data_IF_517912368992
#
_entry.id   IF_517912368992
#
_cell.length_a   1.000
_cell.length_b   1.000
_cell.length_c   1.000
_cell.angle_alpha   90.00
_cell.angle_beta   90.00
_cell.angle_gamma   90.00
#
_symmetry.space_group_name_H-M   'P 1'
#
loop_
_entity.id
_entity.type
_entity.pdbx_description
1 polymer ?
#
# COMPACT_ATOMS: atom_id res chain seq x y z
N UNK A 1 25.80 14.38 7.53
CA UNK A 1 25.63 13.77 6.45
C UNK A 1 24.56 13.29 7.33
N UNK A 2 23.35 13.92 7.99
CA UNK A 2 22.39 14.01 8.95
C UNK A 2 20.93 13.26 8.52
N UNK A 3 20.53 12.11 9.02
CA UNK A 3 19.54 11.62 9.54
C UNK A 3 18.51 11.59 8.07
N UNK A 4 18.39 10.73 7.18
CA UNK A 4 17.67 10.25 6.46
C UNK A 4 16.32 9.46 7.08
N UNK A 5 15.18 9.35 6.89
CA UNK A 5 14.18 8.94 7.93
C UNK A 5 14.40 7.21 8.20
N UNK A 6 13.87 7.37 9.42
CA UNK A 6 14.27 5.82 10.23
C UNK A 6 15.25 5.12 10.03
N UNK A 7 16.39 6.15 9.09
CA UNK A 7 18.00 5.47 9.08
C UNK A 7 17.88 4.90 7.48
N UNK A 8 16.93 5.55 6.46
CA UNK A 8 17.22 5.55 5.10
C UNK A 8 17.56 6.58 4.47
N UNK A 9 18.73 6.39 3.67
CA UNK A 9 19.67 7.63 3.00
C UNK A 9 18.64 8.56 1.96
N UNK A 10 17.74 8.23 1.73
CA UNK A 10 16.85 9.12 0.21
C UNK A 10 15.90 9.66 1.10
N UNK A 11 15.02 9.01 1.87
CA UNK A 11 13.64 9.29 2.16
C UNK A 11 12.64 8.71 1.55
N UNK A 12 13.38 7.97 0.60
CA UNK A 12 12.23 7.59 -0.84
C UNK A 12 11.65 5.94 -0.15
N UNK A 13 10.58 5.54 -0.35
CA UNK A 13 10.09 4.83 0.23
C UNK A 13 9.20 3.71 -1.08
N UNK A 14 9.33 2.44 -1.37
CA UNK A 14 8.44 1.82 -2.09
C UNK A 14 6.97 0.92 -1.65
N UNK A 15 6.18 1.77 -2.22
CA UNK A 15 4.66 1.07 -1.77
C UNK A 15 4.96 -0.40 -1.97
N UNK A 16 3.76 -1.11 -0.62
CA UNK A 16 3.80 -2.24 -1.01
C UNK A 16 2.75 -2.45 -2.00
N UNK A 17 2.88 -2.36 -3.50
CA UNK A 17 1.76 -3.11 -4.46
C UNK A 17 1.64 -4.57 -4.90
N UNK A 18 1.19 -5.17 -5.15
CA UNK A 18 0.87 -6.40 -5.30
C UNK A 18 1.84 -7.59 -5.62
N UNK A 19 1.87 -9.01 -5.45
CA UNK A 19 2.68 -9.20 -5.59
C UNK A 19 3.62 -9.57 -7.26
N UNK A 20 2.36 -9.03 -7.95
CA UNK A 20 2.32 -9.53 -9.43
C UNK A 20 3.06 -8.13 -10.01
N UNK A 21 3.41 -7.02 -8.86
CA UNK A 21 4.04 -6.06 -9.59
C UNK A 21 5.28 -5.81 -8.65
N UNK A 22 5.17 -5.61 -7.45
CA UNK A 22 6.43 -5.58 -6.44
C UNK A 22 7.11 -6.78 -5.73
N UNK A 23 7.64 -7.15 -6.88
CA UNK A 23 8.37 -8.83 -6.33
C UNK A 23 9.71 -8.65 -5.60
N UNK A 24 10.41 -9.27 -4.94
CA UNK A 24 11.73 -9.39 -4.47
C UNK A 24 12.86 -8.68 -4.57
N UNK A 25 12.70 -8.76 -6.29
CA UNK A 25 13.93 -7.83 -6.99
C UNK A 25 13.48 -6.75 -6.86
N UNK A 26 12.22 -5.87 -6.94
CA UNK A 26 12.28 -4.68 -6.79
C UNK A 26 12.18 -3.92 -5.65
N UNK A 27 11.43 -4.34 -4.43
CA UNK A 27 12.34 -4.84 -3.15
C UNK A 27 13.61 -4.05 -2.97
N UNK A 28 14.26 -5.64 -2.87
CA UNK A 28 15.65 -5.40 -2.68
C UNK A 28 16.34 -4.36 -3.58
N UNK A 29 16.01 -4.04 -4.78
CA UNK A 29 16.66 -3.21 -5.45
C UNK A 29 16.93 -1.60 -4.95
N UNK A 30 15.25 -1.28 -4.59
CA UNK A 30 15.10 -0.01 -4.06
C UNK A 30 15.74 0.26 -2.72
N UNK A 31 16.01 -0.85 -1.82
CA UNK A 31 16.91 -0.83 -0.37
C UNK A 31 18.59 -0.65 -0.78
N UNK A 32 18.76 -1.95 -1.95
CA UNK A 32 20.25 -1.53 -2.06
C UNK A 32 20.67 -0.01 -2.76
N UNK A 33 20.20 0.81 -3.43
CA UNK A 33 19.99 2.05 -3.67
C UNK A 33 19.77 3.12 -2.86
N UNK A 34 19.36 2.85 -1.12
CA UNK A 34 19.35 3.67 -0.51
C UNK A 34 17.84 3.90 0.15
N UNK A 35 16.96 3.71 -0.72
CA UNK A 35 15.77 3.70 -0.28
C UNK A 35 14.76 2.71 1.00
N UNK A 36 13.78 2.65 1.42
CA UNK A 36 13.07 1.90 1.60
C UNK A 36 11.93 1.05 1.12
N UNK A 37 12.24 -0.36 1.33
CA UNK A 37 11.74 -1.82 -0.22
C UNK A 37 10.79 -1.58 1.57
N UNK A 38 9.98 -1.73 0.58
CA UNK A 38 7.92 -2.50 1.47
C UNK A 38 7.42 -3.65 0.72
N UNK A 39 7.42 -5.37 0.71
CA UNK A 39 7.18 -6.06 -0.06
C UNK A 39 4.95 -6.24 0.64
N UNK A 40 4.09 -6.38 -0.14
CA UNK A 40 3.07 -6.25 0.19
C UNK A 40 2.85 -7.94 0.15
N UNK A 41 2.76 -7.89 1.58
CA UNK A 41 2.50 -9.53 2.33
C UNK A 41 1.33 -9.94 1.82
N UNK A 42 1.75 -11.57 1.31
CA UNK A 42 0.22 -12.54 2.15
C UNK A 42 -0.56 -12.59 2.78
N UNK A 43 -2.16 -12.39 2.66
CA UNK A 43 -2.82 -12.55 3.63
C UNK A 43 -3.25 -13.16 4.31
N UNK A 44 -2.67 -13.49 5.49
CA UNK A 44 -3.01 -14.69 6.65
C UNK A 44 -2.33 -15.81 5.98
N UNK A 45 -1.10 -15.87 5.52
CA UNK A 45 -0.56 -17.01 5.33
C UNK A 45 0.95 -16.88 5.72
N UNK A 46 1.39 -17.37 6.29
CA UNK A 46 2.90 -17.34 7.34
C UNK A 46 3.98 -18.10 6.51
N UNK A 47 3.97 -19.45 5.47
CA UNK A 47 5.01 -19.76 4.44
C UNK A 47 5.11 -19.31 3.53
N UNK A 48 3.90 -18.47 2.66
CA UNK A 48 4.42 -17.60 1.44
C UNK A 48 4.62 -16.37 2.16
N UNK A 49 4.59 -15.75 3.19
CA UNK A 49 5.43 -15.30 3.78
C UNK A 49 6.37 -14.90 3.93
N UNK A 50 7.01 -15.81 4.89
CA UNK A 50 8.00 -16.33 4.92
C UNK A 50 8.94 -16.74 3.93
N UNK A 51 8.14 -17.26 2.72
CA UNK A 51 9.00 -17.37 1.63
C UNK A 51 9.57 -15.90 1.10
N UNK A 52 8.39 -15.08 0.63
CA UNK A 52 8.86 -14.46 0.11
C UNK A 52 9.81 -13.21 0.98
N UNK A 53 9.81 -13.02 2.33
CA UNK A 53 10.34 -12.46 2.65
C UNK A 53 12.26 -13.36 2.63
N UNK A 54 12.17 -14.29 2.85
CA UNK A 54 13.20 -15.02 2.54
C UNK A 54 14.67 -15.18 1.06
N UNK A 55 13.38 -15.14 0.44
CA UNK A 55 13.87 -14.56 -1.51
C UNK A 55 14.70 -12.95 -1.52
N UNK A 56 13.80 -11.85 -0.66
CA UNK A 56 14.18 -10.67 -0.59
C UNK A 56 15.89 -10.72 0.15
N UNK A 57 16.17 -11.35 1.31
CA UNK A 57 17.18 -11.69 2.27
C UNK A 57 18.42 -12.74 1.47
N UNK A 58 17.91 -12.96 0.34
CA UNK A 58 19.25 -13.18 -0.51
C UNK A 58 19.40 -12.35 -1.37
N UNK A 59 18.61 -11.20 -1.59
CA UNK A 59 19.27 -10.26 -2.69
C UNK A 59 20.21 -8.66 -2.36
N UNK A 60 19.57 -8.57 -0.90
CA UNK A 60 20.58 -7.35 0.38
C UNK A 60 20.53 -8.00 1.84
N UNK A 61 21.42 -7.82 2.18
CA UNK A 61 21.81 -7.12 3.77
C UNK A 61 20.76 -6.52 4.86
N UNK A 62 20.38 -5.13 3.76
CA UNK A 62 19.73 -4.10 4.50
C UNK A 62 18.63 -3.92 5.39
N UNK A 63 17.94 -3.38 6.15
CA UNK A 63 16.73 -3.80 6.59
C UNK A 63 15.75 -3.34 5.15
N UNK A 64 14.79 -3.77 5.58
CA UNK A 64 13.38 -3.74 4.40
C UNK A 64 12.35 -4.11 5.38
N UNK A 65 11.08 -3.25 5.08
CA UNK A 65 9.91 -4.29 5.79
C UNK A 65 8.99 -4.90 4.81
N UNK A 66 7.02 -4.81 5.52
CA UNK A 66 6.23 -5.52 4.81
C UNK A 66 4.85 -4.48 5.12
N UNK A 67 4.15 -4.84 4.14
CA UNK A 67 2.85 -4.02 4.10
C UNK A 67 1.74 -4.73 4.36
N UNK A 68 0.98 -4.67 5.53
CA UNK A 68 -0.34 -5.27 5.55
C UNK A 68 -1.85 -4.59 5.82
N UNK A 69 -2.88 -5.35 4.99
CA UNK A 69 -3.77 -4.38 5.38
C UNK A 69 -4.86 -4.95 6.36
N UNK A 70 -5.22 -3.79 7.34
CA UNK A 70 -5.97 -3.87 8.43
C UNK A 70 -7.48 -4.64 8.32
N UNK A 71 -7.59 -4.19 7.21
CA UNK A 71 -9.02 -5.29 6.97
C UNK A 71 -9.53 -6.57 6.87
N UNK A 72 -8.40 -7.56 6.93
CA UNK A 72 -8.30 -8.67 6.91
C UNK A 72 -7.05 -9.27 7.94
N UNK A 73 -7.57 -10.48 8.44
CA UNK A 73 -7.06 -11.46 9.41
C UNK A 73 -5.33 -11.17 8.93
N UNK A 74 -4.18 -11.15 9.99
CA UNK A 74 -3.27 -11.33 8.93
C UNK A 74 -2.27 -11.92 10.65
N UNK A 75 -2.97 -12.97 11.53
CA UNK A 75 -2.39 -13.14 12.75
C UNK A 75 -1.10 -13.78 12.25
N UNK A 76 -1.33 -14.71 10.94
CA UNK A 76 -0.04 -15.62 10.55
C UNK A 76 1.31 -14.86 10.12
N UNK A 77 0.29 -13.79 9.31
CA UNK A 77 1.55 -12.77 8.41
C UNK A 77 2.14 -12.29 9.42
N UNK A 78 1.56 -11.47 10.37
CA UNK A 78 2.33 -10.73 11.58
C UNK A 78 3.51 -11.88 12.35
N UNK A 79 2.90 -13.05 12.85
CA UNK A 79 3.38 -13.65 13.13
C UNK A 79 5.17 -14.01 11.98
N UNK A 80 5.37 -14.16 10.72
CA UNK A 80 6.44 -14.61 10.13
C UNK A 80 6.96 -13.26 9.94
N UNK A 81 6.51 -12.18 10.04
CA UNK A 81 6.84 -11.01 10.35
C UNK A 81 7.99 -11.00 11.35
N UNK A 82 7.47 -11.30 12.48
CA UNK A 82 8.49 -11.54 13.66
C UNK A 82 9.30 -12.21 13.77
N UNK A 83 9.22 -13.90 13.20
CA UNK A 83 9.60 -14.88 13.43
C UNK A 83 11.12 -14.57 12.39
N UNK A 84 10.95 -13.58 10.98
CA UNK A 84 11.49 -12.95 10.40
C UNK A 84 12.45 -12.18 10.38
N UNK A 85 12.06 -11.28 11.54
CA UNK A 85 12.44 -10.27 12.11
C UNK A 85 12.41 -8.78 11.32
N UNK A 86 12.01 -8.70 10.05
CA UNK A 86 11.85 -7.87 9.27
C UNK A 86 11.95 -6.44 10.50
N UNK A 87 12.39 -4.92 9.90
CA UNK A 87 12.90 -4.21 10.37
C UNK A 87 11.41 -3.62 10.39
N UNK A 88 10.73 -3.20 9.53
CA UNK A 88 9.42 -2.20 9.00
C UNK A 88 8.18 -2.72 8.88
N UNK A 89 7.04 -2.86 9.41
CA UNK A 89 5.56 -3.39 9.31
C UNK A 89 4.48 -1.77 8.60
N UNK A 90 4.41 -1.67 7.89
CA UNK A 90 3.62 -0.61 7.22
C UNK A 90 1.92 -1.66 7.60
N UNK A 91 1.37 -0.42 8.03
CA UNK A 91 -0.02 -0.52 8.48
C UNK A 91 -1.05 -0.12 7.64
N UNK A 92 -2.09 -0.35 7.04
CA UNK A 92 -3.16 0.53 5.84
C UNK A 92 -4.35 -0.55 6.12
N UNK A 93 -5.54 0.85 6.18
CA UNK A 93 -6.90 0.58 5.93
C UNK A 93 -7.26 0.02 6.99
N UNK A 94 -7.48 0.75 8.71
CA UNK A 94 -7.83 0.41 10.03
C UNK A 94 -7.05 1.16 10.94
N UNK A 95 -7.58 0.84 12.23
CA UNK A 95 -6.90 1.65 13.45
C UNK A 95 -5.58 0.49 13.95
N UNK A 96 -5.06 0.67 14.40
CA UNK A 96 -3.18 0.38 15.09
C UNK A 96 -2.87 0.69 16.22
N UNK A 97 -4.05 -0.14 17.48
CA UNK A 97 -3.89 0.49 19.00
C UNK A 97 -2.54 0.48 19.00
N UNK A 98 -2.54 1.42 20.21
CA UNK A 98 -0.99 1.30 20.96
C UNK A 98 -0.17 -0.19 21.57
N UNK A 99 -1.33 -0.75 22.09
CA UNK A 99 -0.91 -2.46 22.55
C UNK A 99 -0.26 -3.24 21.29
N UNK A 100 -0.66 -2.94 20.45
CA UNK A 100 -0.28 -3.77 18.83
C UNK A 100 0.82 -3.17 18.54
N UNK A 101 0.98 -1.76 18.62
CA UNK A 101 2.14 -1.19 18.23
C UNK A 101 3.23 -1.65 19.08
N UNK A 102 2.98 -1.65 20.42
CA UNK A 102 4.14 -2.23 21.61
C UNK A 102 4.18 -3.43 21.32
N UNK A 103 3.64 -4.43 20.80
CA UNK A 103 3.99 -5.63 20.25
C UNK A 103 4.70 -5.92 19.59
N UNK A 104 5.11 -5.43 18.28
CA UNK A 104 5.65 -5.38 17.30
C UNK A 104 6.86 -4.53 17.72
N UNK A 105 7.23 -3.66 18.79
CA UNK A 105 7.94 -2.89 19.08
C UNK A 105 9.31 -3.72 19.77
N UNK A 106 8.40 -4.86 20.53
CA UNK A 106 8.79 -6.22 21.77
C UNK A 106 9.32 -6.79 20.44
N UNK A 107 9.20 -7.02 19.34
CA UNK A 107 9.59 -7.75 18.49
C UNK A 107 11.25 -7.05 17.81
N UNK A 108 10.63 -5.82 17.62
CA UNK A 108 12.15 -5.17 17.15
C UNK A 108 11.31 -4.64 15.33
N UNK A 109 10.33 -4.39 15.22
CA UNK A 109 9.50 -4.05 13.92
C UNK A 109 8.63 -2.23 14.61
N UNK A 110 9.26 -1.48 13.63
CA UNK A 110 8.62 -0.20 13.46
C UNK A 110 7.45 -0.29 12.90
N UNK A 111 6.76 0.79 13.48
CA UNK A 111 5.39 0.77 12.59
C UNK A 111 5.33 2.10 11.66
N UNK A 112 4.77 1.64 10.72
CA UNK A 112 4.31 2.97 9.59
C UNK A 112 2.83 3.22 9.13
N UNK A 113 2.60 3.65 9.66
CA UNK A 113 0.47 3.52 9.65
C UNK A 113 0.44 4.58 8.72
N UNK A 114 -0.31 4.06 7.01
CA UNK A 114 -0.86 4.85 6.23
C UNK A 114 -1.76 5.53 6.41
N UNK A 115 -2.20 6.63 6.82
CA UNK A 115 -3.56 7.57 6.78
C UNK A 115 -3.87 8.53 5.71
N UNK A 116 -5.03 8.76 5.90
CA UNK A 116 -6.09 9.18 4.58
C UNK A 116 -6.44 10.75 5.26
N UNK A 117 -6.73 11.04 6.46
CA UNK A 117 -7.05 11.86 7.24
C UNK A 117 -6.33 12.30 8.57
N UNK A 118 -6.97 13.51 8.89
CA UNK A 118 -6.29 14.24 9.99
C UNK A 118 -6.36 13.39 11.66
N UNK A 119 -7.78 12.96 11.58
CA UNK A 119 -8.27 11.99 12.63
C UNK A 119 -7.99 10.78 12.95
N UNK A 120 -7.44 9.83 11.52
CA UNK A 120 -6.42 8.95 11.71
C UNK A 120 -5.02 9.13 12.00
N UNK A 121 -4.58 10.24 11.71
CA UNK A 121 -3.09 10.14 11.96
C UNK A 121 -2.75 11.41 13.75
N UNK A 122 -3.80 11.58 14.03
CA UNK A 122 -3.78 11.87 15.22
C UNK A 122 -3.94 10.44 16.64
N UNK A 123 -4.78 9.42 16.16
CA UNK A 123 -4.74 8.45 16.34
C UNK A 123 -3.57 7.51 16.39
N UNK A 124 -3.17 7.35 15.02
CA UNK A 124 -1.89 7.35 15.07
C UNK A 124 -0.50 7.72 15.40
N UNK A 125 -0.83 8.93 15.60
CA UNK A 125 0.12 9.58 16.95
C UNK A 125 0.15 9.00 18.55
N UNK A 126 -1.26 8.77 18.62
CA UNK A 126 -1.58 8.32 20.07
C UNK A 126 -1.32 6.81 20.20
N UNK A 127 -1.25 6.78 19.68
CA UNK A 127 -0.83 4.66 19.63
C UNK A 127 0.80 4.62 19.37
N UNK A 128 1.80 5.67 19.52
CA UNK A 128 2.61 5.82 19.34
C UNK A 128 4.00 4.76 18.11
N UNK A 129 2.91 5.27 16.88
CA UNK A 129 4.08 4.72 15.97
C UNK A 129 5.29 5.13 15.65
N UNK A 130 6.09 4.76 13.95
CA UNK A 130 7.44 5.47 14.07
C UNK A 130 7.23 6.15 13.22
N UNK A 131 6.42 5.99 11.48
CA UNK A 131 6.55 7.04 11.02
C UNK A 131 4.92 7.13 10.72
N UNK A 132 4.40 8.58 10.08
CA UNK A 132 3.06 8.41 9.25
C UNK A 132 3.44 8.09 7.95
N UNK A 133 2.28 7.87 7.58
CA UNK A 133 2.21 7.75 5.47
C UNK A 133 1.27 8.46 5.21
N UNK A 134 1.30 9.35 4.74
CA UNK A 134 0.28 10.19 4.71
C UNK A 134 -0.31 10.15 2.99
N UNK A 135 -1.36 9.32 2.81
CA UNK A 135 -2.12 9.53 1.73
C UNK A 135 -3.45 10.25 0.72
N UNK A 136 -2.49 10.58 -0.30
CA UNK A 136 -3.82 11.98 -0.80
C UNK A 136 -4.57 11.37 -1.56
N UNK A 137 -5.72 11.55 -2.12
CA UNK A 137 -7.08 11.43 -2.91
C UNK A 137 -6.16 10.63 -4.34
N UNK A 138 -4.81 11.02 -4.70
CA UNK A 138 -4.69 10.93 -5.77
C UNK A 138 -3.64 10.00 -6.11
N UNK A 139 -3.12 8.82 -4.88
CA UNK A 139 -2.43 7.80 -4.81
C UNK A 139 -3.46 6.59 -6.27
N UNK A 140 -2.10 5.29 -6.20
CA UNK A 140 -3.08 4.59 -6.77
C UNK A 140 -3.54 3.45 -5.87
N UNK A 141 -4.19 2.17 -6.54
CA UNK A 141 -4.74 1.53 -5.75
C UNK A 141 -5.47 1.43 -4.73
N UNK A 142 -5.87 0.57 -3.66
CA UNK A 142 -6.35 1.11 -2.48
C UNK A 142 -6.49 2.56 -1.55
N UNK A 143 -7.58 3.78 -1.66
CA UNK A 143 -7.46 5.02 -1.34
C UNK A 143 -8.30 5.01 -0.09
N UNK A 144 -7.81 5.50 0.71
CA UNK A 144 -8.30 5.80 2.27
C UNK A 144 -8.84 7.35 1.92
N UNK A 145 -7.42 7.73 1.88
CA UNK A 145 -7.76 9.47 1.80
C UNK A 145 -9.06 10.13 0.26
N UNK A 146 -9.46 10.82 1.26
CA UNK A 146 -10.54 11.73 0.12
C UNK A 146 -9.84 13.12 -0.16
N UNK A 147 -9.02 14.08 0.55
CA UNK A 147 -8.21 14.86 0.49
C UNK A 147 -7.16 15.39 -0.37
N UNK A 148 -7.08 15.85 -0.81
CA UNK A 148 -5.82 16.50 -1.76
C UNK A 148 -4.28 16.11 -0.83
N UNK A 149 -3.40 15.23 -1.62
CA UNK A 149 -2.30 15.51 -1.10
C UNK A 149 -1.67 17.08 -0.26
N UNK A 150 -1.42 17.72 -1.30
CA UNK A 150 -1.30 19.33 -0.86
C UNK A 150 -1.60 19.41 0.08
N UNK A 151 -3.17 19.30 0.36
CA UNK A 151 -4.04 19.93 1.36
C UNK A 151 -4.00 19.35 2.62
N UNK A 152 -3.72 17.82 2.80
CA UNK A 152 -3.55 16.77 3.72
C UNK A 152 -2.14 16.88 4.57
N UNK A 153 -1.47 17.45 3.70
CA UNK A 153 0.08 16.58 4.52
C UNK A 153 0.70 17.75 5.65
N UNK A 154 0.65 18.77 5.26
CA UNK A 154 0.85 19.89 6.43
C UNK A 154 0.35 19.88 7.33
N UNK A 155 -1.04 19.81 7.20
CA UNK A 155 -1.89 19.46 8.53
C UNK A 155 -1.07 18.22 9.28
N UNK A 156 -1.10 17.12 8.70
CA UNK A 156 -0.77 15.89 9.32
C UNK A 156 0.81 15.89 10.02
N UNK A 157 1.82 16.66 9.23
CA UNK A 157 2.60 17.39 9.83
C UNK A 157 2.79 18.12 10.88
N UNK A 158 1.70 19.21 11.15
CA UNK A 158 1.45 19.65 12.14
C UNK A 158 1.27 18.77 13.33
N UNK A 159 0.19 17.92 13.14
CA UNK A 159 0.39 16.98 14.52
C UNK A 159 1.02 15.71 14.60
N UNK A 160 1.55 15.37 13.70
CA UNK A 160 2.47 14.62 13.91
C UNK A 160 4.09 14.65 14.59
N UNK A 161 4.19 16.15 15.09
CA UNK A 161 5.65 16.55 16.00
C UNK A 161 6.55 15.93 15.55
N UNK A 162 7.35 15.36 16.39
CA UNK A 162 8.15 14.80 15.85
C UNK A 162 8.20 13.40 15.52
N UNK A 163 7.29 12.51 15.06
CA UNK A 163 7.03 11.51 14.00
C UNK A 163 7.28 11.56 12.62
N UNK A 164 7.85 11.30 11.92
CA UNK A 164 8.53 11.29 10.60
C UNK A 164 7.18 10.98 10.09
N UNK A 165 6.99 12.01 8.55
CA UNK A 165 5.71 12.35 8.07
C UNK A 165 6.48 11.64 6.60
N UNK A 166 6.03 10.57 5.80
CA UNK A 166 6.06 10.79 4.46
C UNK A 166 4.99 11.40 3.42
N UNK A 167 5.15 11.60 2.27
CA UNK A 167 3.76 11.60 1.58
C UNK A 167 3.64 10.81 0.78
N UNK A 168 2.61 10.52 0.39
CA UNK A 168 1.95 9.13 -0.86
C UNK A 168 1.19 10.11 -1.74
N UNK A 169 1.19 9.76 -2.61
CA UNK A 169 0.05 10.23 -4.03
C UNK A 169 0.78 11.19 -5.14
N UNK A 170 0.26 10.69 -6.13
CA UNK A 170 1.09 11.75 -7.36
C UNK A 170 2.29 12.54 -7.47
N UNK A 171 3.27 11.71 -6.49
CA UNK A 171 4.61 11.96 -6.95
C UNK A 171 5.53 10.77 -7.56
N UNK A 172 6.18 11.68 -8.63
CA UNK A 172 6.52 10.53 -9.66
C UNK A 172 8.44 11.50 -10.11
N UNK A 173 8.72 12.27 -9.33
CA UNK A 173 9.60 12.90 -9.82
C UNK A 173 10.21 13.88 -8.96
N UNK A 174 11.65 14.71 -9.26
CA UNK A 174 12.01 15.63 -7.97
C UNK A 174 11.20 16.50 -7.45
N UNK A 175 10.53 17.30 -9.03
CA UNK A 175 9.20 18.09 -8.09
C UNK A 175 8.70 17.84 -6.95
N UNK A 176 7.96 16.80 -7.17
CA UNK A 176 7.02 16.10 -6.39
C UNK A 176 7.61 15.51 -5.36
N UNK A 177 8.93 15.42 -5.17
CA UNK A 177 9.91 14.97 -3.90
C UNK A 177 10.50 16.82 -3.07
N UNK A 178 10.81 17.32 -3.56
CA UNK A 178 10.56 18.80 -3.36
C UNK A 178 9.86 19.54 -2.89
N UNK A 179 8.31 19.53 -3.39
CA UNK A 179 6.59 20.04 -2.88
C UNK A 179 6.61 19.52 -1.43
N UNK A 180 6.94 17.90 -1.50
CA UNK A 180 6.43 16.94 -0.57
C UNK A 180 7.44 17.69 1.07
N UNK A 181 9.20 17.71 0.41
CA UNK A 181 9.59 18.38 1.64
C UNK A 181 9.19 19.72 2.51
N UNK A 182 8.92 20.28 1.27
CA UNK A 182 8.66 22.09 1.13
C UNK A 182 6.99 21.76 2.33
N UNK A 183 6.60 21.08 1.60
CA UNK A 183 5.03 21.21 2.76
C UNK A 183 5.29 19.96 4.00
N UNK A 184 6.79 20.07 4.69
CA UNK A 184 6.96 19.25 6.06
C UNK A 184 7.65 17.61 5.88
N UNK A 185 7.11 17.13 5.03
CA UNK A 185 7.13 15.74 5.21
C UNK A 185 8.93 15.58 4.99
N UNK A 186 9.18 14.61 5.35
CA UNK A 186 10.64 14.13 5.68
C UNK A 186 11.39 12.79 4.52
N UNK A 187 10.09 12.66 3.86
CA UNK A 187 10.02 12.02 2.48
C UNK A 187 9.14 11.39 1.85
N UNK A 188 8.77 10.60 0.46
CA UNK A 188 7.92 10.22 -0.33
C UNK A 188 7.71 8.36 -0.48
N UNK A 189 6.29 8.07 -0.46
CA UNK A 189 6.42 6.77 -0.53
C UNK A 189 5.38 6.60 -2.25
N UNK A 190 6.21 6.11 -3.01
CA UNK A 190 5.72 6.34 -4.67
C UNK A 190 5.31 4.70 -5.03
N UNK A 191 4.30 4.42 -5.54
CA UNK A 191 3.78 3.47 -6.00
C UNK A 191 4.03 3.23 -7.77
N UNK A 192 3.03 4.29 -8.49
CA UNK A 192 2.93 4.55 -9.83
C UNK A 192 4.92 4.69 -10.66
N UNK A 193 5.44 5.20 -9.97
CA UNK A 193 6.86 5.31 -10.50
C UNK A 193 7.57 4.30 -10.22
N UNK A 194 7.56 3.38 -9.32
CA UNK A 194 8.45 2.04 -9.18
C UNK A 194 7.54 0.55 -10.12
N UNK A 195 6.04 0.90 -10.35
CA UNK A 195 5.68 -0.03 -11.44
C UNK A 195 6.49 0.22 -13.09
N UNK A 196 6.69 1.22 -12.83
CA UNK A 196 7.60 1.61 -14.59
C UNK A 196 9.35 1.36 -14.35
N UNK A 197 9.95 0.28 -13.70
CA UNK A 197 11.18 -0.02 -13.44
C UNK A 197 11.62 -1.65 -13.64
N UNK A 198 12.36 -1.86 -13.98
CA UNK A 198 12.88 -2.89 -14.83
C UNK A 198 12.72 -4.43 -13.87
N UNK A 199 12.76 -3.99 -12.86
CA UNK A 199 12.50 -4.74 -11.61
C UNK A 199 11.40 -5.37 -10.99
N UNK A 200 10.70 -4.15 -11.41
CA UNK A 200 8.92 -4.38 -11.38
C UNK A 200 8.53 -6.03 -12.14
N UNK A 201 7.99 -6.57 -11.61
CA UNK A 201 7.40 -7.79 -12.31
C UNK A 201 5.80 -7.41 -12.83
N UNK A 202 5.61 -6.11 -13.05
CA UNK A 202 3.95 -5.78 -14.02
C UNK A 202 4.62 -5.98 -15.05
N UNK A 203 3.38 -6.13 -15.98
CA UNK A 203 3.98 -7.09 -17.77
C UNK A 203 3.74 -5.52 -18.33
N UNK A 204 5.08 -5.88 -19.30
CA UNK A 204 5.49 -4.75 -20.39
C UNK A 204 4.26 -4.09 -20.32
N UNK A 205 3.62 -4.23 -20.80
CA UNK A 205 2.08 -3.36 -21.68
C UNK A 205 1.63 -2.21 -20.88
N UNK A 206 1.77 -2.46 -19.20
CA UNK A 206 1.19 -1.69 -18.22
C UNK A 206 2.24 -1.16 -18.21
N UNK A 207 3.58 -0.75 -18.34
CA UNK A 207 4.61 -0.08 -17.48
C UNK A 207 4.85 1.04 -18.65
N UNK A 208 4.83 0.46 -20.19
CA UNK A 208 4.28 1.42 -21.02
C UNK A 208 2.77 2.31 -21.04
N UNK A 209 2.05 1.70 -20.71
CA UNK A 209 0.60 2.16 -20.70
C UNK A 209 0.61 3.60 -19.53
N UNK A 210 1.15 3.19 -18.41
CA UNK A 210 1.95 4.42 -17.60
C UNK A 210 2.35 5.41 -17.71
N UNK A 211 3.31 5.03 -18.94
CA UNK A 211 4.06 6.50 -20.23
C UNK A 211 2.94 7.61 -20.86
N UNK A 212 1.77 6.48 -21.60
CA UNK A 212 1.02 7.61 -22.36
C UNK A 212 -0.37 8.27 -21.75
N UNK A 213 -0.49 7.47 -20.39
CA UNK A 213 -1.96 8.13 -19.46
C UNK A 213 -1.57 9.33 -19.59
N UNK A 214 -2.92 9.94 -19.02
CA UNK A 214 -2.90 11.51 -18.98
C UNK A 214 -3.96 11.32 -17.52
N UNK A 215 -3.63 12.41 -16.47
CA UNK A 215 -4.39 12.64 -15.59
C UNK A 215 -6.15 12.49 -15.49
N UNK A 216 -6.57 13.03 -16.74
CA UNK A 216 -8.18 12.28 -16.78
C UNK A 216 -8.13 10.87 -17.18
N UNK A 217 -7.29 9.93 -17.32
CA UNK A 217 -7.46 8.70 -17.79
C UNK A 217 -7.33 7.59 -16.32
N UNK A 218 -7.49 7.96 -14.99
CA UNK A 218 -7.58 7.38 -13.75
C UNK A 218 -8.83 7.52 -13.16
N UNK A 219 -9.49 6.92 -12.41
CA UNK A 219 -10.68 6.61 -11.83
C UNK A 219 -10.16 6.58 -10.49
N UNK A 220 -11.19 6.96 -9.51
CA UNK A 220 -11.83 6.41 -7.88
C UNK A 220 -13.16 5.85 -8.12
N UNK A 221 -12.76 4.22 -8.03
CA UNK A 221 -13.98 3.50 -8.06
C UNK A 221 -14.15 2.36 -6.84
N UNK A 222 -15.18 2.00 -6.71
CA UNK A 222 -15.71 1.21 -5.73
C UNK A 222 -15.87 -0.33 -6.71
N UNK A 223 -15.67 -0.36 -7.92
CA UNK A 223 -15.85 -1.19 -8.53
C UNK A 223 -15.36 -2.74 -8.32
N UNK A 224 -14.21 -2.49 -8.01
CA UNK A 224 -13.22 -3.82 -7.53
C UNK A 224 -13.64 -4.33 -6.37
N UNK A 225 -14.34 -3.74 -5.36
CA UNK A 225 -14.71 -4.08 -3.95
C UNK A 225 -16.17 -4.41 -4.01
N UNK A 226 -17.13 -4.05 -5.07
CA UNK A 226 -18.41 -4.52 -4.56
C UNK A 226 -18.93 -5.92 -4.23
N UNK A 227 -17.96 -6.73 -4.44
CA UNK A 227 -18.38 -8.21 -4.71
C UNK A 227 -17.70 -8.55 -2.75
N UNK A 228 -17.00 -7.52 -2.43
CA UNK A 228 -16.09 -7.89 -1.33
C UNK A 228 -15.61 -7.13 -0.74
N UNK A 229 -14.45 -6.44 -0.17
CA UNK A 229 -14.27 -5.28 0.76
C UNK A 229 -14.70 -3.88 -0.66
N UNK A 230 -15.79 -2.88 0.11
CA UNK A 230 -15.85 -1.75 -0.19
C UNK A 230 -15.11 -0.86 -0.28
N UNK A 231 -13.34 -1.32 -0.69
CA UNK A 231 -12.69 -0.32 -0.48
C UNK A 231 -12.89 0.75 -2.04
N UNK A 232 -12.94 2.06 -1.84
CA UNK A 232 -12.26 2.76 -3.26
C UNK A 232 -10.82 2.29 -3.70
N UNK A 233 -10.39 1.85 -5.04
CA UNK A 233 -9.51 1.69 -5.53
C UNK A 233 -8.92 2.70 -6.53
N UNK A 234 -8.06 3.48 -7.46
CA UNK A 234 -7.69 3.99 -8.22
C UNK A 234 -7.04 3.16 -9.36
N UNK A 235 -7.79 3.27 -10.29
CA UNK A 235 -7.17 3.08 -11.34
C UNK A 235 -7.14 3.31 -12.83
N UNK A 236 -6.26 2.75 -13.77
CA UNK A 236 -6.62 3.15 -15.34
C UNK A 236 -7.81 3.00 -15.65
N UNK A 237 -8.56 4.06 -16.44
CA UNK A 237 -9.65 3.97 -17.49
C UNK A 237 -9.72 2.98 -18.39
N UNK A 238 -9.85 1.84 -18.29
CA UNK A 238 -9.64 0.74 -19.66
C UNK A 238 -11.15 0.25 -20.10
N UNK A 239 -10.98 0.04 -20.99
CA UNK A 239 -12.57 -0.52 -21.94
C UNK A 239 -13.36 -1.21 -21.01
N UNK A 240 -12.71 -2.48 -20.41
CA UNK A 240 -12.96 -3.35 -19.18
C UNK A 240 -13.40 -2.24 -17.94
N UNK A 241 -13.02 -1.32 -17.35
CA UNK A 241 -13.23 -0.71 -16.70
C UNK A 241 -14.86 -0.21 -16.62
N UNK A 242 -14.26 0.64 -18.01
CA UNK A 242 -15.40 1.70 -18.20
C UNK A 242 -17.06 1.13 -18.69
N UNK A 243 -16.48 -0.23 -19.18
CA UNK A 243 -18.10 -0.96 -19.15
C UNK A 243 -18.48 -1.91 -17.88
N UNK A 244 -18.04 -2.61 -16.97
CA UNK A 244 -17.96 -2.49 -15.78
C UNK A 244 -18.54 -1.74 -14.62
N UNK A 245 -18.32 -0.70 -14.58
CA UNK A 245 -18.55 0.58 -13.89
C UNK A 245 -20.01 0.94 -14.13
N UNK A 246 -20.12 0.99 -15.31
CA UNK A 246 -22.00 1.39 -15.87
C UNK A 246 -22.69 0.56 -15.24
N UNK A 247 -22.39 -1.28 -15.01
CA UNK A 247 -23.57 -2.55 -14.63
C UNK A 247 -23.89 -1.68 -13.68
N UNK A 248 -25.05 -2.17 -12.82
CA UNK A 248 -25.69 -2.52 -11.57
C UNK A 248 -25.12 -2.55 -10.72
N UNK A 249 -25.27 -2.09 -9.26
CA UNK A 249 -24.11 -2.77 -7.98
C UNK A 249 -25.12 -4.00 -7.65
N UNK A 250 -23.98 -4.62 -7.18
CA UNK A 250 -24.36 -6.48 -6.96
C UNK A 250 -25.41 -6.32 -6.11
N UNK A 251 -25.51 -5.27 -5.12
CA UNK A 251 -26.46 -5.09 -3.83
C UNK A 251 -27.72 -4.74 -4.98
N UNK A 252 -28.27 -4.19 -5.95
CA UNK A 252 -29.11 -3.92 -6.89
C UNK A 252 -29.82 -5.06 -7.55
N UNK A 253 -28.79 -5.87 -8.57
CA UNK A 253 -29.15 -6.62 -9.13
C UNK A 253 -30.16 -7.70 -8.14
N UNK A 254 -31.25 -7.96 -8.69
CA UNK A 254 -32.32 -9.25 -8.66
C UNK A 254 -32.00 -10.46 -8.95
N UNK A 255 -31.66 -11.45 -9.03
CA UNK A 255 -31.85 -12.58 -10.01
C UNK A 255 -33.36 -12.90 -10.26
N UNK A 256 -33.48 -12.55 -11.43
CA UNK A 256 -34.50 -13.18 -12.52
C UNK A 256 -34.79 -14.62 -12.53
N UNK A 257 -35.50 -15.02 -11.71
CA UNK A 257 -35.64 -16.58 -11.48
C UNK A 257 -36.20 -17.23 -12.88
N UNK A 258 -37.00 -16.38 -13.77
CA UNK A 258 -37.70 -16.55 -14.43
C UNK A 258 -36.64 -16.66 -16.07
N UNK A 259 -35.52 -16.15 -16.16
CA UNK A 259 -34.17 -16.18 -17.33
C UNK A 259 -33.73 -17.68 -17.31
N UNK A 260 -33.70 -17.94 -18.73
CA UNK A 260 -33.10 -19.00 -18.92
C UNK A 260 -31.41 -18.90 -18.27
N UNK A 261 -30.97 -20.12 -17.48
CA UNK A 261 -30.01 -20.10 -17.12
C UNK A 261 -28.76 -20.59 -17.99
N UNK A 262 -27.72 -19.13 -18.01
CA UNK A 262 -27.16 -19.36 -19.22
C UNK A 262 -25.57 -19.96 -18.81
N UNK A 263 -25.47 -20.18 -17.56
CA UNK A 263 -24.37 -20.84 -17.41
C UNK A 263 -24.35 -21.47 -15.23
N UNK A 264 -23.76 -22.84 -15.22
CA UNK A 264 -23.52 -22.85 -13.48
C UNK A 264 -21.69 -22.66 -13.24
N UNK A 265 -21.53 -22.09 -12.35
CA UNK A 265 -20.31 -22.33 -11.95
C UNK A 265 -20.39 -22.44 -10.62
N UNK A 266 -19.83 -23.98 -10.04
CA UNK A 266 -19.73 -24.67 -9.02
C UNK A 266 -18.89 -24.15 -8.16
N UNK A 267 -18.62 -23.25 -7.03
CA UNK A 267 -17.68 -22.46 -6.74
C UNK A 267 -17.33 -23.34 -5.08
N UNK A 268 -16.27 -24.05 -5.10
CA UNK A 268 -16.12 -24.67 -4.10
C UNK A 268 -15.89 -24.08 -2.88
N UNK A 269 -16.83 -23.89 -1.87
CA UNK A 269 -16.47 -23.77 -0.42
C UNK A 269 -15.81 -25.04 0.11
N UNK A 270 -14.43 -24.77 0.79
CA UNK A 270 -13.36 -25.14 1.19
C UNK A 270 -14.03 -25.43 2.88
N UNK A 271 -15.51 -26.85 2.84
CA UNK A 271 -15.39 -28.05 3.50
C UNK A 271 -14.54 -29.13 3.38
N UNK A 272 -13.56 -28.87 3.75
CA UNK A 272 -12.85 -30.14 3.72
C UNK A 272 -12.83 -31.18 4.60
N UNK A 273 -14.00 -32.38 4.11
CA UNK A 273 -14.30 -33.92 4.91
C UNK A 273 -11.99 -34.25 5.34
#
# INVERSE_FOLDING_TARGET
MAGGILGVEHGIVLAPMGADVAGPELVAAVVNAGGLGLLASPVNNYEETVKAIRAIKKLTNKPFGAGILLQFDNSKTIKAIYDEKIAFMQVYWGEFPKEKVDEAHKHGVKILHQVGSVEAAEKAVAAGVDCIIAQGVEAGGHIIGTVSLMALLPRIVDIAGNIPVVAAGSITDARGYAAALALGAKGVCLGTRFIATKEAYAHEYYKETLLKYTENQTDRTDLYGRASWRAYVRCLTTPFHEYWKQQPDYDTVVNDDTQPIIGHMTIYNGDKE
#
